data_IF_141713573828
#
_entry.id   IF_141713573828
#
_cell.length_a   1.000
_cell.length_b   1.000
_cell.length_c   1.000
_cell.angle_alpha   90.00
_cell.angle_beta   90.00
_cell.angle_gamma   90.00
#
_symmetry.space_group_name_H-M   'P 1'
#
loop_
_entity.id
_entity.type
_entity.pdbx_description
1 polymer ?
#
# COMPACT_ATOMS: atom_id res chain seq x y z
N UNK A 1 16.84 -13.61 12.88
CA UNK A 1 15.21 -12.72 13.25
C UNK A 1 14.62 -14.22 13.49
N UNK A 2 14.48 -14.73 14.54
CA UNK A 2 13.71 -15.69 15.14
C UNK A 2 12.76 -15.05 15.91
N UNK A 3 13.84 -14.22 17.00
CA UNK A 3 12.77 -13.62 17.74
C UNK A 3 12.29 -12.29 17.49
N UNK A 4 12.20 -11.61 16.72
CA UNK A 4 11.79 -10.76 16.26
C UNK A 4 10.28 -11.14 15.34
N UNK A 5 10.17 -12.31 14.93
CA UNK A 5 9.04 -13.33 14.75
C UNK A 5 8.13 -13.75 16.01
N UNK A 6 8.21 -13.46 17.12
CA UNK A 6 7.65 -13.75 18.55
C UNK A 6 7.66 -15.66 18.52
N UNK A 7 8.67 -16.02 18.98
CA UNK A 7 8.63 -17.40 19.04
C UNK A 7 7.74 -17.48 20.87
N UNK A 8 6.72 -18.12 20.73
CA UNK A 8 6.29 -18.35 21.74
C UNK A 8 6.91 -19.14 22.82
N UNK A 9 7.10 -18.95 24.31
CA UNK A 9 7.73 -19.05 25.36
C UNK A 9 7.83 -20.62 25.76
N UNK A 10 6.71 -21.58 25.28
CA UNK A 10 6.12 -23.12 25.76
C UNK A 10 7.24 -23.45 24.97
N UNK A 11 7.30 -22.73 23.48
CA UNK A 11 8.72 -23.60 22.51
C UNK A 11 10.04 -24.20 23.54
N UNK A 12 10.46 -23.40 24.48
CA UNK A 12 11.76 -23.12 24.95
C UNK A 12 11.81 -24.72 26.26
N UNK A 13 11.07 -25.19 26.59
CA UNK A 13 11.20 -26.86 27.14
C UNK A 13 11.22 -27.84 26.14
N UNK A 14 10.30 -27.87 24.84
CA UNK A 14 10.66 -29.15 23.91
C UNK A 14 11.74 -29.14 23.03
N UNK A 15 11.89 -28.01 22.91
CA UNK A 15 13.25 -27.50 22.05
C UNK A 15 14.69 -27.75 22.98
N UNK A 16 14.87 -27.36 24.60
CA UNK A 16 15.64 -27.99 25.36
C UNK A 16 15.99 -29.05 25.42
N UNK A 17 14.91 -29.94 25.50
CA UNK A 17 15.00 -31.30 25.87
C UNK A 17 15.12 -32.19 24.63
N UNK A 18 15.12 -31.10 23.75
CA UNK A 18 15.23 -32.28 22.26
C UNK A 18 17.27 -31.99 22.05
N UNK A 19 17.54 -30.72 22.17
CA UNK A 19 18.55 -30.40 22.37
C UNK A 19 19.71 -31.10 23.14
N UNK A 20 19.25 -31.71 24.70
CA UNK A 20 19.75 -32.31 25.39
C UNK A 20 20.13 -33.48 24.81
N UNK A 21 19.03 -34.49 24.66
CA UNK A 21 18.77 -35.32 24.01
C UNK A 21 19.85 -35.98 22.78
N UNK A 22 20.11 -34.88 21.95
CA UNK A 22 20.39 -34.80 20.76
C UNK A 22 22.19 -35.07 21.25
N UNK A 23 22.76 -34.56 22.22
CA UNK A 23 24.37 -33.78 22.47
C UNK A 23 24.46 -35.47 23.57
N UNK A 24 23.77 -35.86 24.36
CA UNK A 24 23.78 -36.82 24.84
C UNK A 24 24.22 -38.33 24.08
N UNK A 25 23.53 -38.48 22.72
CA UNK A 25 23.58 -39.49 21.94
C UNK A 25 24.60 -39.12 20.98
N UNK A 26 25.35 -38.17 20.92
CA UNK A 26 26.35 -37.91 19.45
C UNK A 26 27.12 -37.12 19.98
N UNK A 27 27.40 -36.58 21.40
CA UNK A 27 28.63 -36.14 21.73
C UNK A 27 28.86 -36.62 23.32
N UNK A 28 27.87 -37.65 24.05
CA UNK A 28 27.98 -38.44 24.82
C UNK A 28 27.88 -37.50 26.34
N UNK A 29 28.10 -37.60 27.30
CA UNK A 29 27.53 -37.06 28.69
C UNK A 29 26.55 -37.67 29.27
N UNK A 30 26.08 -37.34 30.57
CA UNK A 30 24.96 -37.73 31.42
C UNK A 30 24.10 -36.28 31.32
N UNK A 31 22.69 -36.01 30.68
CA UNK A 31 21.90 -35.26 31.73
C UNK A 31 21.24 -35.33 33.35
N UNK A 32 22.09 -33.69 33.78
CA UNK A 32 21.45 -33.76 35.00
C UNK A 32 19.49 -33.89 34.88
N UNK A 33 19.80 -34.21 36.54
CA UNK A 33 17.96 -34.58 36.62
C UNK A 33 17.53 -33.18 36.75
N UNK A 34 16.22 -32.90 36.65
CA UNK A 34 15.30 -31.74 36.46
C UNK A 34 15.75 -30.16 35.41
N UNK A 35 14.91 -29.67 35.07
CA UNK A 35 15.39 -28.22 34.55
C UNK A 35 15.18 -26.92 35.46
N UNK A 36 15.81 -25.99 35.51
CA UNK A 36 16.07 -24.52 35.32
C UNK A 36 15.09 -23.99 34.71
N UNK A 37 13.92 -23.13 35.30
CA UNK A 37 13.10 -22.70 34.43
C UNK A 37 12.42 -21.03 35.43
N UNK A 38 13.10 -20.21 34.88
CA UNK A 38 12.57 -18.65 35.61
C UNK A 38 11.85 -17.98 34.29
N UNK A 39 10.72 -18.36 34.26
CA UNK A 39 9.56 -17.48 33.70
C UNK A 39 8.22 -16.86 35.06
N UNK A 40 8.90 -15.55 35.23
CA UNK A 40 7.99 -14.26 35.80
C UNK A 40 7.14 -13.79 34.60
N UNK A 41 6.05 -13.96 35.28
CA UNK A 41 4.88 -13.16 34.82
C UNK A 41 4.62 -14.32 33.53
N UNK A 42 4.43 -15.90 33.75
CA UNK A 42 3.92 -17.08 33.13
C UNK A 42 2.33 -17.07 32.94
N UNK A 43 2.33 -16.51 31.53
CA UNK A 43 0.19 -16.95 31.33
C UNK A 43 -0.01 -17.85 30.75
N UNK A 44 -1.23 -18.04 30.98
CA UNK A 44 -1.85 -19.60 31.04
C UNK A 44 -2.22 -19.08 29.09
N UNK A 45 -2.72 -20.35 28.57
CA UNK A 45 -2.90 -20.31 26.81
C UNK A 45 -4.44 -19.78 27.23
N UNK A 46 -4.80 -18.59 26.48
CA UNK A 46 -6.39 -18.08 26.32
C UNK A 46 -6.76 -19.14 25.35
N UNK A 47 -7.70 -19.32 25.82
CA UNK A 47 -8.96 -19.97 25.02
C UNK A 47 -10.28 -19.30 24.25
N UNK A 48 -10.19 -19.51 22.97
CA UNK A 48 -11.21 -18.33 22.13
C UNK A 48 -12.07 -18.83 21.99
N UNK A 49 -13.33 -18.25 22.44
CA UNK A 49 -14.63 -18.88 21.67
C UNK A 49 -15.28 -18.92 20.43
N UNK A 50 -15.82 -20.04 19.86
CA UNK A 50 -15.39 -19.44 18.41
C UNK A 50 -17.25 -20.11 18.08
N UNK A 51 -18.50 -19.50 17.93
CA UNK A 51 -19.64 -20.02 17.00
C UNK A 51 -19.74 -20.15 16.00
N UNK A 52 -20.57 -21.21 15.08
CA UNK A 52 -20.89 -21.39 13.83
C UNK A 52 -21.89 -19.87 13.27
N UNK A 53 -22.39 -19.32 14.17
CA UNK A 53 -23.22 -18.02 13.67
C UNK A 53 -22.05 -16.79 13.58
N UNK A 54 -20.95 -16.90 13.88
CA UNK A 54 -19.73 -15.96 13.99
C UNK A 54 -19.33 -16.28 12.75
N UNK A 55 -18.95 -17.31 12.42
CA UNK A 55 -18.30 -18.08 11.29
C UNK A 55 -19.36 -17.10 9.97
N UNK A 56 -20.92 -17.49 10.13
CA UNK A 56 -21.67 -17.30 8.93
C UNK A 56 -21.86 -16.05 8.54
N UNK A 57 -21.83 -15.19 9.74
CA UNK A 57 -21.85 -13.52 9.37
C UNK A 57 -20.88 -12.92 8.80
N UNK A 58 -19.55 -13.80 9.42
CA UNK A 58 -18.02 -13.38 8.84
C UNK A 58 -17.94 -13.39 7.45
N UNK A 59 -18.02 -14.86 7.34
CA UNK A 59 -17.91 -15.80 5.88
C UNK A 59 -18.99 -15.61 4.80
N UNK A 60 -20.30 -15.34 4.84
CA UNK A 60 -21.41 -16.08 4.52
C UNK A 60 -21.80 -17.25 4.00
N UNK A 61 -21.04 -17.64 4.68
CA UNK A 61 -21.80 -19.67 4.68
C UNK A 61 -21.91 -20.35 5.77
N UNK A 62 -22.51 -21.16 6.00
CA UNK A 62 -22.76 -22.08 6.62
C UNK A 62 -21.91 -23.68 7.33
N UNK A 63 -20.69 -23.46 8.46
CA UNK A 63 -20.29 -24.88 8.45
C UNK A 63 -20.92 -25.25 9.53
N UNK A 64 -20.75 -26.60 9.62
CA UNK A 64 -21.43 -27.50 10.57
C UNK A 64 -20.10 -27.46 11.83
N UNK A 65 -20.51 -27.37 13.07
CA UNK A 65 -19.77 -27.58 14.45
C UNK A 65 -18.46 -28.77 13.80
N UNK A 66 -19.32 -29.70 13.08
CA UNK A 66 -17.75 -30.68 12.66
C UNK A 66 -16.72 -30.14 11.88
N UNK A 67 -17.37 -29.45 11.05
CA UNK A 67 -16.69 -29.15 9.97
C UNK A 67 -15.43 -28.64 10.39
N UNK A 68 -16.01 -27.39 11.08
CA UNK A 68 -14.87 -26.19 12.61
C UNK A 68 -14.42 -27.40 13.22
N UNK A 69 -14.34 -28.27 13.94
CA UNK A 69 -13.75 -29.05 15.04
C UNK A 69 -12.92 -29.75 14.16
N UNK A 70 -13.29 -30.09 13.25
CA UNK A 70 -12.36 -31.12 11.99
C UNK A 70 -10.70 -30.04 11.40
N UNK A 71 -11.21 -29.58 10.98
CA UNK A 71 -10.63 -28.29 10.08
C UNK A 71 -9.85 -27.67 11.60
N UNK A 72 -9.56 -27.21 12.54
CA UNK A 72 -9.07 -26.58 13.35
C UNK A 72 -8.12 -27.52 14.41
N UNK A 73 -9.05 -28.84 14.50
CA UNK A 73 -8.26 -30.51 14.87
C UNK A 73 -7.16 -30.61 14.18
N UNK A 74 -7.30 -30.67 12.90
CA UNK A 74 -5.86 -30.84 11.75
C UNK A 74 -4.55 -30.06 12.05
N UNK A 75 -4.86 -28.81 12.33
CA UNK A 75 -3.81 -27.90 12.66
C UNK A 75 -3.47 -27.95 13.46
N UNK A 76 -4.10 -28.96 14.99
CA UNK A 76 -3.34 -29.24 15.88
C UNK A 76 -3.77 -28.31 17.09
N UNK A 77 -5.14 -27.74 17.10
CA UNK A 77 -5.63 -26.63 17.87
C UNK A 77 -6.32 -27.56 18.67
N UNK A 78 -6.44 -27.15 19.87
CA UNK A 78 -7.29 -28.67 21.14
C UNK A 78 -8.58 -27.63 20.88
N UNK A 79 -9.48 -28.28 20.51
CA UNK A 79 -11.16 -27.88 20.51
C UNK A 79 -11.84 -28.30 21.79
N UNK A 80 -12.75 -27.87 22.38
CA UNK A 80 -13.69 -28.36 23.45
C UNK A 80 -15.34 -27.48 23.62
N UNK A 81 -16.05 -28.57 23.92
CA UNK A 81 -17.07 -28.06 23.44
C UNK A 81 -17.74 -26.88 24.05
N UNK A 82 -18.76 -26.12 23.81
CA UNK A 82 -18.74 -24.83 24.29
C UNK A 82 -19.94 -24.94 25.44
N UNK A 83 -20.66 -23.79 25.51
CA UNK A 83 -21.85 -23.72 26.37
C UNK A 83 -23.19 -24.42 25.47
N UNK A 84 -22.99 -23.59 23.92
CA UNK A 84 -23.98 -23.88 23.21
C UNK A 84 -23.37 -25.61 22.22
N UNK A 85 -24.57 -25.90 21.97
CA UNK A 85 -24.42 -26.91 20.71
C UNK A 85 -23.70 -26.30 19.60
N UNK A 86 -23.67 -24.98 19.61
CA UNK A 86 -22.95 -23.94 18.06
C UNK A 86 -22.13 -23.55 18.67
N UNK A 87 -21.26 -23.86 19.72
CA UNK A 87 -20.08 -23.29 20.21
C UNK A 87 -19.07 -24.17 20.19
N UNK A 88 -17.53 -23.71 20.37
CA UNK A 88 -16.58 -24.15 20.33
C UNK A 88 -15.20 -23.60 21.15
N UNK A 89 -14.67 -24.03 22.31
CA UNK A 89 -13.74 -23.20 22.82
C UNK A 89 -12.28 -24.05 22.07
N UNK A 90 -11.91 -23.10 22.05
CA UNK A 90 -10.31 -23.26 20.90
C UNK A 90 -9.43 -23.03 21.72
N UNK A 91 -8.00 -23.72 21.63
CA UNK A 91 -6.80 -23.22 22.44
C UNK A 91 -5.42 -23.74 20.97
N UNK A 92 -5.38 -22.33 20.65
CA UNK A 92 -4.06 -22.49 19.63
C UNK A 92 -2.77 -23.20 20.57
N UNK A 93 -1.99 -24.35 19.17
CA UNK A 93 -1.01 -24.37 19.81
C UNK A 93 0.30 -24.01 20.00
N UNK A 94 0.90 -24.01 20.63
CA UNK A 94 2.06 -23.22 20.78
C UNK A 94 3.14 -22.69 19.83
N UNK A 95 2.99 -23.35 18.63
CA UNK A 95 3.74 -22.99 17.42
C UNK A 95 2.50 -22.09 16.70
N UNK A 96 1.73 -21.66 17.10
CA UNK A 96 0.93 -20.28 16.90
C UNK A 96 0.64 -19.28 17.87
N UNK A 97 1.66 -18.33 17.28
CA UNK A 97 1.79 -16.97 18.24
C UNK A 97 1.22 -15.84 16.96
N UNK A 98 0.19 -16.42 15.65
CA UNK A 98 -0.47 -15.61 15.34
C UNK A 98 -1.91 -15.70 15.84
N UNK A 99 -2.31 -16.16 16.34
CA UNK A 99 -3.96 -16.78 16.74
C UNK A 99 -4.09 -16.08 18.53
N UNK A 100 -4.50 -15.21 18.29
CA UNK A 100 -5.13 -14.06 19.62
C UNK A 100 -6.62 -14.07 19.57
N UNK A 101 -7.37 -14.41 18.11
CA UNK A 101 -9.15 -13.77 18.38
C UNK A 101 -10.12 -14.85 17.41
N UNK A 102 -11.51 -14.63 17.45
CA UNK A 102 -11.70 -15.77 16.88
C UNK A 102 -11.80 -15.52 15.22
N UNK A 103 -11.36 -14.31 14.69
CA UNK A 103 -11.16 -13.86 13.62
C UNK A 103 -10.12 -14.53 12.55
N UNK A 104 -9.21 -14.78 13.78
CA UNK A 104 -8.20 -15.71 13.06
C UNK A 104 -8.10 -17.22 12.98
N UNK A 105 -9.13 -17.59 13.96
CA UNK A 105 -9.60 -19.16 14.11
C UNK A 105 -11.14 -19.05 12.82
N UNK A 106 -11.43 -18.15 12.34
CA UNK A 106 -12.88 -18.26 11.34
C UNK A 106 -11.82 -17.86 9.78
N UNK A 107 -10.73 -17.35 9.65
CA UNK A 107 -9.76 -17.60 8.49
C UNK A 107 -9.30 -18.83 8.51
N UNK A 108 -8.35 -19.70 9.52
CA UNK A 108 -7.89 -20.90 9.30
C UNK A 108 -9.19 -21.95 9.20
N UNK A 109 -10.35 -21.64 9.65
CA UNK A 109 -11.54 -22.49 9.50
C UNK A 109 -11.78 -22.31 7.48
N UNK A 110 -11.57 -21.13 7.22
CA UNK A 110 -12.04 -20.95 5.60
C UNK A 110 -10.78 -21.31 4.81
N UNK A 111 -9.57 -21.09 5.12
CA UNK A 111 -8.36 -21.48 4.53
C UNK A 111 -8.76 -22.93 4.71
N UNK A 112 -8.53 -24.08 5.57
CA UNK A 112 -8.66 -25.28 5.10
C UNK A 112 -9.85 -26.24 4.63
N UNK A 113 -11.19 -25.28 4.68
CA UNK A 113 -12.37 -25.94 3.94
C UNK A 113 -12.23 -24.92 2.46
N UNK A 114 -11.48 -24.22 2.21
CA UNK A 114 -11.59 -23.63 0.59
C UNK A 114 -12.06 -22.55 0.65
N UNK A 115 -11.64 -21.40 0.15
CA UNK A 115 -12.31 -20.19 -0.01
C UNK A 115 -13.13 -20.28 -1.22
N UNK A 116 -13.04 -21.26 -2.30
CA UNK A 116 -13.67 -21.77 -3.20
C UNK A 116 -15.29 -22.07 -2.42
N UNK A 117 -15.46 -22.50 -1.73
CA UNK A 117 -16.51 -22.32 -1.09
C UNK A 117 -17.47 -21.14 -0.20
N UNK A 118 -16.56 -19.99 -0.16
CA UNK A 118 -17.33 -19.04 0.11
C UNK A 118 -17.85 -18.53 -1.59
N UNK A 119 -19.42 -18.05 -0.85
CA UNK A 119 -20.39 -17.61 -2.16
C UNK A 119 -19.61 -16.20 -2.48
N UNK A 120 -19.36 -15.79 -3.24
CA UNK A 120 -19.59 -14.22 -4.15
C UNK A 120 -20.87 -13.69 -4.50
N UNK A 121 -20.92 -12.97 -3.04
CA UNK A 121 -22.08 -11.81 -3.04
C UNK A 121 -22.32 -10.19 -3.21
N UNK A 122 -22.97 -9.94 -3.26
CA UNK A 122 -23.31 -8.58 -4.11
C UNK A 122 -23.60 -7.82 -2.50
N UNK A 123 -22.86 -6.63 -2.23
CA UNK A 123 -23.82 -6.14 -0.86
C UNK A 123 -25.27 -5.80 -0.88
N UNK A 124 -25.67 -6.30 0.25
CA UNK A 124 -27.13 -6.32 0.40
C UNK A 124 -28.18 -5.01 0.29
N UNK A 125 -26.97 -4.06 0.39
CA UNK A 125 -27.70 -2.00 0.81
C UNK A 125 -27.78 -1.91 -0.43
N UNK A 126 -28.57 -0.90 -0.62
CA UNK A 126 -28.75 -0.04 -1.89
C UNK A 126 -27.61 1.33 -1.94
N UNK A 127 -27.13 1.46 -3.05
CA UNK A 127 -26.22 2.35 -3.45
C UNK A 127 -26.28 3.84 -2.88
N UNK A 128 -25.45 3.98 -2.39
CA UNK A 128 -25.62 5.30 -1.50
C UNK A 128 -25.64 6.52 -2.93
N UNK A 129 -26.38 7.56 -2.55
CA UNK A 129 -26.53 8.55 -3.76
C UNK A 129 -25.12 9.71 -3.41
N UNK A 130 -24.55 9.31 -4.91
CA UNK A 130 -23.51 9.94 -6.04
C UNK A 130 -23.79 11.17 -5.67
N UNK A 131 -22.39 11.45 -4.94
CA UNK A 131 -22.23 12.82 -4.28
C UNK A 131 -20.77 13.82 -5.49
N UNK A 132 -21.30 14.27 -6.15
CA UNK A 132 -20.45 14.43 -7.45
C UNK A 132 -19.39 15.10 -6.74
N UNK A 133 -18.77 14.96 -7.50
CA UNK A 133 -17.11 15.47 -7.20
C UNK A 133 -16.58 16.40 -8.55
N UNK A 134 -16.68 17.34 -8.51
CA UNK A 134 -17.10 19.08 -9.43
C UNK A 134 -15.22 18.80 -9.76
N UNK A 135 -14.46 18.83 -9.03
CA UNK A 135 -13.26 19.19 -9.53
C UNK A 135 -12.55 18.02 -10.42
N UNK A 136 -12.91 16.81 -9.97
CA UNK A 136 -12.73 15.77 -10.76
C UNK A 136 -13.19 15.76 -12.08
N UNK A 137 -14.38 15.96 -12.28
CA UNK A 137 -15.28 16.51 -13.85
C UNK A 137 -14.77 17.35 -14.21
N UNK A 138 -14.19 18.38 -13.96
CA UNK A 138 -13.66 19.55 -14.57
C UNK A 138 -12.54 18.79 -15.20
N UNK A 139 -11.01 18.52 -14.66
CA UNK A 139 -9.84 17.82 -14.89
C UNK A 139 -10.25 16.67 -16.05
N UNK A 140 -11.45 15.71 -15.62
CA UNK A 140 -11.59 14.85 -17.29
C UNK A 140 -12.09 15.81 -18.47
N UNK A 141 -13.00 16.49 -17.92
CA UNK A 141 -13.18 17.15 -19.34
C UNK A 141 -12.28 18.39 -19.80
N UNK A 142 -11.15 18.82 -19.08
CA UNK A 142 -10.47 19.67 -19.42
C UNK A 142 -9.23 18.91 -20.09
N UNK A 143 -9.15 17.82 -19.67
CA UNK A 143 -8.05 16.89 -20.37
C UNK A 143 -8.90 16.42 -21.57
N UNK A 144 -9.90 15.78 -21.88
CA UNK A 144 -10.37 15.96 -23.17
C UNK A 144 -10.51 16.80 -24.16
N UNK A 145 -10.51 18.25 -24.03
CA UNK A 145 -10.88 19.43 -24.29
C UNK A 145 -9.25 19.30 -25.27
N UNK A 146 -8.07 19.47 -24.44
CA UNK A 146 -6.72 19.46 -24.39
C UNK A 146 -5.91 18.45 -25.33
N UNK A 147 -6.73 17.40 -25.58
CA UNK A 147 -6.30 16.17 -26.11
C UNK A 147 -7.01 16.67 -27.45
N UNK A 148 -8.34 16.82 -27.36
CA UNK A 148 -8.90 17.33 -28.68
C UNK A 148 -8.33 18.32 -29.60
N UNK A 149 -7.41 19.41 -28.79
CA UNK A 149 -6.87 20.07 -29.53
C UNK A 149 -5.34 19.40 -29.85
N UNK A 150 -5.03 18.59 -29.58
CA UNK A 150 -3.77 18.05 -30.41
C UNK A 150 -2.89 18.11 -29.21
N UNK A 151 -3.00 18.31 -28.07
CA UNK A 151 -2.15 18.34 -26.87
C UNK A 151 -1.97 16.80 -26.54
N UNK A 152 -0.44 16.35 -26.16
CA UNK A 152 -0.22 14.99 -25.40
C UNK A 152 -0.29 15.74 -23.91
N UNK A 153 -0.81 14.54 -22.98
CA UNK A 153 -1.10 14.60 -21.78
C UNK A 153 0.44 14.04 -21.35
N UNK A 154 1.22 14.53 -20.47
CA UNK A 154 2.54 14.09 -19.84
C UNK A 154 2.07 14.30 -18.06
N UNK A 155 2.49 13.28 -17.28
CA UNK A 155 2.77 13.07 -16.22
C UNK A 155 4.09 13.22 -15.71
N UNK A 156 4.55 14.10 -14.61
CA UNK A 156 6.25 14.53 -14.20
C UNK A 156 5.89 13.79 -12.66
N UNK A 157 7.01 13.44 -12.10
CA UNK A 157 7.45 13.69 -10.41
C UNK A 157 6.69 14.43 -10.07
N UNK A 158 6.23 14.53 -8.75
CA UNK A 158 5.75 15.40 -7.83
C UNK A 158 6.90 15.91 -7.18
N UNK A 159 8.19 15.14 -7.05
CA UNK A 159 9.80 15.52 -6.79
C UNK A 159 10.37 16.12 -8.10
N UNK A 160 11.51 17.51 -7.61
CA UNK A 160 12.17 17.93 -8.41
C UNK A 160 13.79 18.36 -7.76
N UNK A 161 14.78 19.16 -8.13
CA UNK A 161 15.73 19.20 -7.17
C UNK A 161 16.05 21.01 -7.85
N UNK A 162 16.48 21.17 -6.49
CA UNK A 162 16.44 22.89 -6.34
C UNK A 162 17.40 23.52 -7.60
N UNK A 163 18.63 22.32 -8.40
CA UNK A 163 19.53 23.27 -9.42
C UNK A 163 18.07 23.30 -11.02
N UNK A 164 16.84 22.36 -10.63
CA UNK A 164 16.25 22.16 -11.87
C UNK A 164 15.00 24.00 -11.58
N UNK A 165 14.58 24.12 -10.20
CA UNK A 165 13.92 25.00 -9.84
C UNK A 165 14.59 26.50 -9.72
N UNK A 166 15.95 26.45 -9.25
CA UNK A 166 16.62 27.36 -9.95
C UNK A 166 16.79 27.61 -11.17
N UNK A 167 16.88 27.15 -12.17
CA UNK A 167 17.12 27.57 -13.80
C UNK A 167 15.49 28.56 -13.98
N UNK A 168 14.32 28.50 -13.23
CA UNK A 168 13.44 28.85 -14.03
C UNK A 168 13.34 30.71 -13.62
N UNK A 169 14.32 30.75 -12.76
CA UNK A 169 14.78 32.61 -11.97
C UNK A 169 15.80 33.00 -13.08
N UNK A 170 15.29 34.25 -13.62
CA UNK A 170 15.46 35.15 -14.52
C UNK A 170 17.11 35.53 -13.86
N UNK A 171 17.04 35.90 -12.32
CA UNK A 171 18.45 35.86 -11.89
C UNK A 171 18.72 35.37 -10.91
N UNK A 172 19.52 35.33 -10.29
CA UNK A 172 20.26 34.00 -9.14
C UNK A 172 19.80 34.82 -7.73
N UNK A 173 18.19 34.66 -7.47
CA UNK A 173 18.18 34.71 -5.67
C UNK A 173 17.05 33.34 -5.18
N UNK A 174 16.97 33.38 -3.83
CA UNK A 174 16.61 32.26 -2.80
C UNK A 174 15.06 31.91 -3.48
N UNK A 175 14.89 30.78 -3.51
CA UNK A 175 13.35 30.64 -4.10
C UNK A 175 12.68 31.13 -2.62
N UNK A 176 11.79 31.68 -2.76
CA UNK A 176 10.85 32.43 -1.84
C UNK A 176 9.47 31.98 -2.37
N UNK A 177 8.53 31.16 -1.19
CA UNK A 177 9.01 30.37 -0.16
C UNK A 177 9.49 29.79 -0.71
N UNK A 178 11.01 28.93 0.24
CA UNK A 178 11.74 27.45 0.30
C UNK A 178 10.81 26.51 -0.40
N UNK A 179 11.35 25.61 -1.18
CA UNK A 179 9.73 24.36 -1.41
C UNK A 179 10.31 23.31 -0.78
N UNK A 180 9.16 22.39 -0.08
CA UNK A 180 8.98 21.94 0.91
C UNK A 180 10.17 20.56 0.61
N UNK A 181 11.40 20.37 1.64
CA UNK A 181 12.08 19.29 1.66
C UNK A 181 11.95 18.11 1.61
N UNK A 182 11.82 16.95 1.64
CA UNK A 182 12.49 15.54 1.68
C UNK A 182 13.00 15.40 3.02
N UNK A 183 12.64 14.17 4.12
CA UNK A 183 13.75 13.86 4.50
C UNK A 183 14.54 13.43 4.77
N UNK A 184 14.13 12.30 3.27
CA UNK A 184 15.21 11.23 2.99
C UNK A 184 14.74 11.17 1.69
N UNK A 185 15.52 11.96 0.70
CA UNK A 185 15.56 12.04 -0.78
C UNK A 185 16.55 10.52 -0.88
N UNK A 186 15.82 10.03 -1.80
CA UNK A 186 16.85 8.82 -2.48
C UNK A 186 18.20 9.53 -3.55
N UNK A 187 17.53 10.56 -4.34
CA UNK A 187 18.58 11.08 -5.11
C UNK A 187 18.29 12.87 -4.75
N UNK A 188 19.75 13.34 -5.34
CA UNK A 188 19.55 15.24 -4.76
C UNK A 188 18.51 15.57 -6.37
N UNK A 189 18.07 14.88 -7.33
CA UNK A 189 17.13 15.41 -8.40
C UNK A 189 15.39 15.28 -7.88
N UNK A 190 15.63 15.02 -6.90
CA UNK A 190 13.74 14.03 -6.21
C UNK A 190 14.18 14.87 -4.56
N UNK A 191 14.58 16.15 -4.38
CA UNK A 191 14.43 16.23 -2.72
C UNK A 191 13.70 17.16 -2.62
N UNK A 192 12.98 17.64 -3.61
CA UNK A 192 11.82 19.07 -2.95
C UNK A 192 10.44 18.66 -3.76
N UNK A 193 9.69 18.74 -3.48
CA UNK A 193 8.40 18.89 -3.76
C UNK A 193 7.98 20.16 -4.62
N UNK A 194 7.45 19.50 -6.08
CA UNK A 194 7.32 20.56 -7.18
C UNK A 194 6.31 22.13 -6.46
N UNK A 195 7.14 23.02 -6.47
CA UNK A 195 6.05 24.31 -6.17
C UNK A 195 5.40 24.67 -7.47
N UNK A 196 5.60 24.22 -8.61
CA UNK A 196 4.97 24.42 -10.03
C UNK A 196 5.25 23.13 -10.98
N UNK A 197 3.79 23.14 -12.34
CA UNK A 197 4.37 22.03 -12.73
C UNK A 197 5.64 22.63 -13.96
N UNK A 198 5.78 24.03 -14.40
CA UNK A 198 6.55 24.72 -15.27
C UNK A 198 8.04 24.07 -15.65
N UNK A 199 8.63 23.73 -14.25
CA UNK A 199 10.01 23.50 -14.34
C UNK A 199 10.25 21.77 -14.91
N UNK A 200 8.99 20.85 -14.34
CA UNK A 200 9.09 19.09 -14.91
C UNK A 200 8.59 19.61 -16.39
N UNK A 201 7.51 20.39 -17.08
CA UNK A 201 6.85 20.48 -18.14
C UNK A 201 8.37 21.22 -19.05
N UNK A 202 9.13 21.93 -19.27
CA UNK A 202 10.39 22.10 -19.42
C UNK A 202 11.15 21.34 -19.38
N UNK A 203 11.50 19.93 -18.72
CA UNK A 203 12.21 18.99 -19.04
C UNK A 203 12.08 18.44 -19.90
N UNK A 204 10.44 18.03 -19.67
CA UNK A 204 10.48 16.76 -20.80
C UNK A 204 10.08 17.11 -22.07
N UNK A 205 9.92 18.50 -21.93
CA UNK A 205 9.78 19.51 -23.11
C UNK A 205 11.67 19.38 -24.21
N UNK A 206 12.43 20.04 -22.85
CA UNK A 206 14.28 20.01 -23.50
C UNK A 206 14.16 18.58 -23.56
N UNK A 207 13.99 17.34 -23.44
CA UNK A 207 13.99 16.18 -23.46
C UNK A 207 13.95 15.30 -24.96
N UNK A 208 12.74 16.03 -25.24
CA UNK A 208 11.84 15.47 -26.69
C UNK A 208 12.12 16.32 -27.78
N UNK A 209 12.67 17.79 -27.44
CA UNK A 209 12.69 18.90 -28.24
C UNK A 209 14.22 18.43 -29.70
N UNK A 210 14.88 17.51 -29.17
CA UNK A 210 16.06 17.19 -29.86
C UNK A 210 15.61 15.72 -30.59
N UNK A 211 14.81 15.04 -30.52
CA UNK A 211 13.91 13.82 -31.43
C UNK A 211 12.41 14.24 -31.70
N UNK A 212 11.84 14.98 -31.68
CA UNK A 212 10.96 15.54 -32.74
C UNK A 212 11.29 17.22 -33.20
N UNK A 213 10.68 16.44 -34.98
CA UNK A 213 11.13 17.82 -35.77
C UNK A 213 10.05 18.75 -36.16
N UNK A 214 8.55 18.16 -35.34
CA UNK A 214 7.71 18.46 -35.46
C UNK A 214 7.02 19.91 -34.55
N UNK A 215 5.83 19.92 -34.20
CA UNK A 215 5.39 21.13 -33.01
C UNK A 215 5.11 19.85 -31.80
N UNK A 216 5.58 20.54 -30.64
CA UNK A 216 5.31 19.98 -29.58
C UNK A 216 4.51 20.44 -28.72
N UNK A 217 3.31 19.56 -28.30
CA UNK A 217 1.91 20.47 -27.56
C UNK A 217 2.05 19.18 -26.35
N UNK A 218 2.59 19.78 -24.90
CA UNK A 218 2.15 19.03 -23.95
C UNK A 218 1.53 19.51 -22.94
N UNK A 219 0.67 18.99 -22.32
CA UNK A 219 -0.11 19.24 -20.95
C UNK A 219 0.44 18.08 -20.03
N UNK A 220 -0.06 18.90 -18.39
CA UNK A 220 -0.47 18.10 -17.17
C UNK A 220 -1.20 18.61 -16.59
N UNK A 221 -1.97 17.86 -15.91
CA UNK A 221 -2.72 18.19 -14.91
C UNK A 221 -2.42 17.72 -13.10
N UNK A 222 -2.03 17.80 -12.97
CA UNK A 222 -0.86 17.52 -11.74
C UNK A 222 -1.60 19.02 -10.40
N UNK A 223 -0.99 18.52 -8.87
CA UNK A 223 -0.82 18.77 -7.73
C UNK A 223 0.42 19.24 -7.61
N UNK A 224 0.78 21.12 -7.14
CA UNK A 224 1.54 21.22 -6.79
C UNK A 224 1.66 21.44 -5.15
N UNK A 225 2.69 22.03 -4.54
CA UNK A 225 2.68 21.54 -2.99
C UNK A 225 3.16 22.98 -2.83
N UNK A 226 2.27 23.87 -2.50
CA UNK A 226 2.60 25.40 -1.40
C UNK A 226 3.20 25.66 0.07
N UNK A 227 4.18 25.68 0.41
CA UNK A 227 4.61 25.31 1.85
C UNK A 227 3.58 26.36 2.75
N UNK A 228 3.32 25.77 3.82
CA UNK A 228 2.89 26.59 5.56
C UNK A 228 3.09 26.38 6.12
N UNK A 229 3.42 27.62 7.20
CA UNK A 229 4.38 27.77 8.20
C UNK A 229 3.45 27.02 9.31
N UNK A 230 4.66 25.36 9.72
CA UNK A 230 3.70 24.68 10.68
C UNK A 230 2.67 23.55 10.32
N UNK A 231 2.37 23.76 9.04
CA UNK A 231 0.92 23.15 9.07
C UNK A 231 1.44 22.11 7.54
N UNK A 232 0.93 20.88 7.45
CA UNK A 232 0.24 20.33 5.99
C UNK A 232 0.42 21.29 4.88
N UNK A 233 1.24 21.22 3.82
CA UNK A 233 0.90 22.20 2.36
C UNK A 233 -0.56 22.34 1.93
N UNK A 234 -0.60 23.68 1.16
CA UNK A 234 -1.91 23.55 -0.01
C UNK A 234 -1.20 22.87 -1.01
N UNK A 235 -2.21 22.00 -1.86
CA UNK A 235 -2.27 20.88 -2.70
C UNK A 235 -3.20 21.34 -3.75
N UNK A 236 -2.77 22.63 -4.70
CA UNK A 236 -3.89 22.98 -5.11
C UNK A 236 -3.31 22.21 -6.68
N UNK A 237 -4.72 21.55 -7.25
CA UNK A 237 -5.00 20.92 -8.89
C UNK A 237 -4.19 22.35 -9.69
N UNK A 238 -3.24 22.26 -10.62
CA UNK A 238 -2.74 22.99 -11.63
C UNK A 238 -3.09 22.26 -12.94
N UNK A 239 -3.30 23.34 -14.14
CA UNK A 239 -3.20 22.60 -15.33
C UNK A 239 -1.51 23.77 -15.86
N UNK A 240 -0.56 23.01 -16.11
CA UNK A 240 0.68 23.72 -16.98
C UNK A 240 0.50 22.71 -18.49
N UNK A 241 0.72 23.84 -19.45
CA UNK A 241 0.82 23.27 -21.13
C UNK A 241 2.59 23.85 -21.42
N UNK A 242 2.74 23.40 -22.85
CA UNK A 242 3.50 23.85 -23.65
C UNK A 242 3.42 23.52 -24.83
N UNK A 243 3.63 24.61 -25.68
CA UNK A 243 3.72 25.00 -27.20
C UNK A 243 4.83 25.15 -27.39
N UNK A 244 5.05 24.49 -28.54
CA UNK A 244 6.48 24.56 -29.03
C UNK A 244 6.52 24.38 -30.50
N UNK A 245 7.19 24.59 -31.55
CA UNK A 245 6.87 24.75 -33.20
C UNK A 245 6.52 24.33 -33.99
N UNK A 246 6.29 24.06 -35.27
CA UNK A 246 5.05 24.16 -36.27
C UNK A 246 3.90 24.01 -35.50
N UNK A 247 3.05 24.81 -35.95
CA UNK A 247 1.51 25.29 -36.07
C UNK A 247 0.65 24.29 -36.30
N UNK A 248 1.20 23.66 -37.66
CA UNK A 248 0.55 22.08 -38.19
C UNK A 248 1.54 21.27 -38.54
N UNK A 249 0.99 19.92 -38.73
CA UNK A 249 1.68 19.19 -38.83
C UNK A 249 2.58 19.12 -40.77
N UNK A 250 3.87 18.74 -40.65
CA UNK A 250 4.25 19.03 -42.07
C UNK A 250 2.89 18.60 -43.62
N UNK A 251 2.46 19.06 -44.14
CA UNK A 251 1.53 18.92 -44.68
C UNK A 251 2.17 19.38 -46.14
N UNK A 252 1.96 18.92 -47.86
CA UNK A 252 2.08 19.49 -48.67
C UNK A 252 1.49 20.60 -49.21
N UNK A 253 0.51 20.88 -48.26
CA UNK A 253 -0.11 22.41 -48.63
C UNK A 253 -0.04 23.77 -47.83
N UNK A 254 0.63 23.25 -46.74
CA UNK A 254 0.41 24.02 -45.32
C UNK A 254 1.99 24.96 -45.31
N UNK A 255 1.87 26.49 -45.06
CA UNK A 255 3.29 26.97 -45.21
C UNK A 255 3.64 26.26 -43.55
N UNK A 256 4.75 26.59 -43.49
CA UNK A 256 5.30 26.05 -41.74
C UNK A 256 5.01 27.56 -41.26
N UNK A 257 3.87 27.69 -40.39
CA UNK A 257 3.80 28.51 -39.87
C UNK A 257 4.24 28.28 -38.17
N UNK A 258 5.01 29.02 -37.55
CA UNK A 258 5.67 28.32 -36.26
C UNK A 258 4.23 29.04 -35.07
N UNK A 259 3.88 28.27 -34.13
CA UNK A 259 3.58 28.96 -33.20
C UNK A 259 3.79 29.99 -32.33
N UNK A 260 2.58 30.83 -32.18
CA UNK A 260 2.46 32.18 -31.56
C UNK A 260 2.25 32.04 -30.00
N UNK A 261 2.11 33.43 -29.43
CA UNK A 261 1.44 33.82 -28.03
C UNK A 261 -0.15 33.70 -28.10
N UNK A 262 -0.95 33.89 -29.49
CA UNK A 262 -1.99 33.69 -29.71
C UNK A 262 -2.75 32.58 -29.80
N UNK A 263 -1.85 31.21 -30.49
CA UNK A 263 -1.96 30.07 -30.54
C UNK A 263 -2.60 29.87 -29.25
#
# INVERSE_FOLDING_TARGET
>A
MRFERGIRPELTLPALKRATQLIVQLAGGEAAKGVVDVYPGKQDQETILLSTGRIKTLLGVEFSLDQIVGALTSLGFNCKKGDSASEVWVTAPYWRSDIHLAVDLIEEVARIIGYDKIPATMLSQPLPRQNPEPILNLKQKTGRILTGYGFQEVITYSLTGLEMLNKLLSEPHPLEPMPLHMANPMTTEREYLRPNLRANLLAVFSANRRHEDGGIRLFELGKVYLPRHNDLPDEPEVLGGILSGSRLEKSWQDKDELFDFYD
#
